data_IF_134273699805
#
_entry.id   IF_134273699805
#
_cell.length_a   1.000
_cell.length_b   1.000
_cell.length_c   1.000
_cell.angle_alpha   90.00
_cell.angle_beta   90.00
_cell.angle_gamma   90.00
#
_symmetry.space_group_name_H-M   'P 1'
#
loop_
_entity.id
_entity.type
_entity.pdbx_description
1 polymer ?
#
# COMPACT_ATOMS: atom_id res chain seq x y z
N UNK A 1 -15.01 6.25 -5.04
CA UNK A 1 -14.56 6.11 -3.55
C UNK A 1 -13.32 4.68 -3.51
N UNK A 2 -12.44 4.86 -2.19
CA UNK A 2 -11.23 3.74 -2.10
C UNK A 2 -11.92 2.91 -0.87
N UNK A 3 -11.62 1.87 -0.62
CA UNK A 3 -12.42 1.47 0.69
C UNK A 3 -11.83 0.18 1.10
N UNK A 4 -10.96 0.40 1.91
CA UNK A 4 -10.57 -1.16 2.49
C UNK A 4 -10.77 -1.36 3.57
N UNK A 5 -10.86 -2.79 3.89
CA UNK A 5 -11.07 -3.67 4.96
C UNK A 5 -9.42 -3.09 6.17
N UNK A 6 -9.67 -3.09 7.24
CA UNK A 6 -8.33 -3.24 8.12
C UNK A 6 -9.11 -3.49 9.39
N UNK A 7 -7.95 -3.92 10.23
CA UNK A 7 -8.02 -4.66 11.18
C UNK A 7 -6.56 -3.26 12.17
N UNK A 8 -7.25 -3.55 13.53
CA UNK A 8 -6.37 -2.58 14.45
C UNK A 8 -5.19 -3.99 15.12
N UNK A 9 -4.13 -3.03 14.94
CA UNK A 9 -3.16 -3.81 15.94
C UNK A 9 -2.22 -2.84 16.94
N UNK A 10 -1.22 -3.44 17.41
CA UNK A 10 -0.20 -2.32 18.40
C UNK A 10 -0.13 -1.13 17.47
N UNK A 11 0.69 -0.64 17.27
CA UNK A 11 1.54 0.47 16.59
C UNK A 11 2.99 -0.12 16.92
N UNK A 12 3.65 0.01 15.83
CA UNK A 12 5.72 -1.09 16.22
C UNK A 12 6.22 -0.31 17.04
N UNK A 13 6.15 1.33 16.41
CA UNK A 13 6.82 2.51 17.12
C UNK A 13 6.62 2.70 18.63
N UNK A 14 7.40 2.66 19.69
CA UNK A 14 7.49 2.75 21.15
C UNK A 14 7.48 4.23 20.97
N UNK A 15 5.97 4.56 21.67
CA UNK A 15 6.14 5.78 22.32
C UNK A 15 7.00 6.39 23.50
N UNK A 16 8.07 6.93 23.43
CA UNK A 16 9.03 6.92 24.33
C UNK A 16 8.58 7.31 25.65
N UNK A 17 7.62 8.20 26.00
CA UNK A 17 6.79 8.05 27.20
C UNK A 17 5.40 7.81 27.14
N UNK A 18 4.90 7.46 26.17
CA UNK A 18 3.41 6.97 26.43
C UNK A 18 2.66 5.92 26.24
N UNK A 19 1.41 5.57 26.45
CA UNK A 19 0.33 4.62 26.30
C UNK A 19 0.62 3.87 25.44
N UNK A 20 0.40 2.39 25.08
CA UNK A 20 0.79 1.67 23.74
C UNK A 20 -0.51 2.29 23.10
N UNK A 21 0.33 3.08 21.27
CA UNK A 21 -0.58 3.28 20.60
C UNK A 21 -1.17 1.98 19.80
N UNK A 22 -2.39 2.44 19.08
CA UNK A 22 -2.99 1.46 17.87
C UNK A 22 -2.60 2.00 16.37
N UNK A 23 -2.57 1.16 15.60
CA UNK A 23 -2.51 1.46 14.14
C UNK A 23 -3.75 0.59 13.41
N UNK A 24 -3.64 0.61 12.16
CA UNK A 24 -4.42 0.39 11.25
C UNK A 24 -3.54 -0.46 10.59
N UNK A 25 -4.14 -1.86 10.48
CA UNK A 25 -3.06 -2.98 9.00
C UNK A 25 -4.45 -3.37 7.97
N UNK A 26 -3.96 -2.82 6.82
CA UNK A 26 -4.62 -3.26 5.47
C UNK A 26 -5.37 -5.17 5.29
N UNK A 27 -6.23 -5.32 5.29
CA UNK A 27 -6.30 -6.30 5.08
C UNK A 27 -6.72 -6.79 3.66
N UNK A 28 -7.35 -5.91 3.23
CA UNK A 28 -7.74 -5.90 1.54
C UNK A 28 -6.24 -5.64 0.76
N UNK A 29 -5.90 -6.35 -0.46
CA UNK A 29 -4.81 -6.18 -1.02
C UNK A 29 -5.37 -6.04 -2.65
N UNK A 30 -5.41 -4.93 -3.30
CA UNK A 30 -5.67 -4.12 -4.47
C UNK A 30 -5.10 -2.66 -4.44
N UNK A 31 -4.42 -2.54 -5.43
CA UNK A 31 -4.00 -1.88 -6.10
C UNK A 31 -4.73 -0.66 -5.74
N UNK A 32 -3.67 0.75 -5.52
CA UNK A 32 -4.78 1.99 -6.28
C UNK A 32 -4.51 1.91 -7.47
N UNK A 33 -5.30 2.89 -8.46
CA UNK A 33 -4.78 3.01 -9.66
C UNK A 33 -3.87 4.06 -9.67
N UNK A 34 -3.11 4.20 -9.86
CA UNK A 34 -2.23 5.39 -10.14
C UNK A 34 -2.32 5.94 -11.46
N UNK A 35 -3.10 5.67 -11.90
CA UNK A 35 -3.98 7.06 -13.48
C UNK A 35 -4.47 8.03 -12.66
N UNK A 36 -4.97 7.83 -11.63
CA UNK A 36 -5.61 8.37 -10.88
C UNK A 36 -5.11 9.47 -10.26
N UNK A 37 -3.78 9.45 -9.76
CA UNK A 37 -3.22 9.77 -8.62
C UNK A 37 -2.44 11.05 -9.15
N UNK A 38 -2.68 12.15 -8.45
CA UNK A 38 -1.90 13.38 -8.78
C UNK A 38 -0.83 13.58 -7.84
N UNK A 39 0.81 13.33 -8.28
CA UNK A 39 1.39 13.07 -7.78
C UNK A 39 2.32 14.17 -7.10
N UNK A 40 1.70 15.64 -7.27
CA UNK A 40 1.85 16.69 -6.96
C UNK A 40 1.36 16.84 -5.48
N UNK A 41 0.08 16.25 -5.44
CA UNK A 41 -0.14 16.52 -3.93
C UNK A 41 0.25 15.42 -3.22
N UNK A 42 0.82 14.20 -3.25
CA UNK A 42 1.01 13.56 -2.34
C UNK A 42 2.49 14.23 -1.77
N UNK A 43 2.39 13.80 -0.17
CA UNK A 43 3.76 14.08 0.47
C UNK A 43 4.61 12.59 0.05
N UNK A 44 5.90 12.74 0.48
CA UNK A 44 6.88 11.81 0.44
C UNK A 44 6.72 10.67 1.13
N UNK A 45 6.23 11.02 2.46
CA UNK A 45 5.52 9.97 3.17
C UNK A 45 4.73 9.10 2.41
N UNK A 46 3.26 9.74 2.09
CA UNK A 46 2.11 9.18 1.44
C UNK A 46 2.25 8.36 0.20
N UNK A 47 3.54 8.64 -0.38
CA UNK A 47 4.22 8.26 -1.95
C UNK A 47 4.83 6.78 -1.45
N UNK A 48 5.52 6.79 -0.17
CA UNK A 48 6.35 5.78 0.11
C UNK A 48 5.29 4.61 0.68
N UNK A 49 4.25 5.00 1.16
CA UNK A 49 3.16 4.67 1.81
C UNK A 49 2.76 3.83 0.46
N UNK A 50 2.26 4.23 -0.31
CA UNK A 50 1.42 3.83 -2.22
C UNK A 50 2.85 2.81 -2.37
N UNK A 51 3.67 2.78 -2.29
CA UNK A 51 4.65 1.92 -3.05
C UNK A 51 5.29 0.85 -2.28
N UNK A 52 5.14 0.68 -1.16
CA UNK A 52 4.98 -0.08 0.22
C UNK A 52 3.78 -0.73 -0.10
N UNK A 53 2.87 -0.62 0.05
CA UNK A 53 1.39 -1.34 -0.08
C UNK A 53 1.09 -2.10 -1.16
N UNK A 54 1.93 -1.04 -2.46
CA UNK A 54 1.35 -1.82 -3.82
C UNK A 54 2.43 -2.98 -3.86
N UNK A 55 3.50 -3.12 -3.45
CA UNK A 55 5.13 -4.09 -3.57
C UNK A 55 3.94 -5.04 -2.35
N UNK A 56 3.55 -4.88 -1.38
CA UNK A 56 2.94 -5.92 -0.37
C UNK A 56 1.72 -6.42 -1.30
N UNK A 57 0.96 -5.98 -2.09
CA UNK A 57 0.08 -6.56 -3.29
C UNK A 57 0.61 -7.45 -3.87
N UNK A 58 1.63 -7.02 -4.67
CA UNK A 58 2.15 -7.77 -5.41
C UNK A 58 3.07 -9.20 -5.08
N UNK A 59 3.22 -8.88 -3.82
CA UNK A 59 4.48 -10.13 -3.17
C UNK A 59 3.22 -10.93 -2.82
N UNK A 60 1.97 -11.03 -1.95
CA UNK A 60 1.41 -12.13 -1.60
C UNK A 60 0.48 -12.48 -2.80
N UNK A 61 -0.25 -11.62 -3.62
CA UNK A 61 -0.78 -12.30 -4.85
C UNK A 61 -0.04 -12.76 -5.76
N UNK A 62 0.99 -11.94 -6.55
CA UNK A 62 1.44 -12.23 -7.59
C UNK A 62 2.09 -13.97 -7.78
N UNK A 63 2.40 -14.32 -6.82
CA UNK A 63 3.30 -15.86 -6.94
C UNK A 63 1.61 -17.00 -7.02
N UNK A 64 0.54 -16.47 -7.12
CA UNK A 64 -0.72 -16.92 -6.85
C UNK A 64 -1.25 -16.64 -8.77
N UNK A 65 -0.93 -16.04 -9.23
CA UNK A 65 -1.82 -15.16 -10.41
C UNK A 65 -0.81 -16.15 -11.59
N UNK A 66 -1.96 -16.29 -12.83
CA UNK A 66 -1.31 -16.96 -14.02
C UNK A 66 -0.52 -15.86 -14.45
N UNK A 67 0.63 -16.01 -15.53
CA UNK A 67 1.50 -14.88 -16.35
C UNK A 67 0.84 -13.92 -16.61
N UNK A 68 -0.33 -13.94 -17.30
CA UNK A 68 -0.73 -12.76 -17.26
C UNK A 68 -0.93 -11.86 -17.09
N UNK A 69 -1.53 -12.31 -15.22
CA UNK A 69 -2.65 -11.64 -14.28
C UNK A 69 -1.53 -11.23 -13.19
N UNK A 70 -0.03 -11.71 -13.25
CA UNK A 70 0.68 -11.05 -12.43
C UNK A 70 1.63 -10.44 -13.08
N UNK A 71 1.70 -10.32 -14.57
CA UNK A 71 2.36 -9.29 -15.40
C UNK A 71 1.49 -7.75 -15.29
N UNK A 72 0.20 -8.45 -15.46
CA UNK A 72 -0.54 -6.81 -15.06
C UNK A 72 -0.70 -6.58 -13.87
N UNK A 73 -0.34 -7.16 -12.98
CA UNK A 73 -0.84 -6.62 -11.10
C UNK A 73 0.85 -5.99 -10.96
N UNK A 74 2.12 -6.42 -11.33
CA UNK A 74 3.17 -5.95 -11.22
C UNK A 74 2.99 -4.70 -11.57
N UNK A 75 3.07 -4.55 -13.17
CA UNK A 75 2.32 -3.01 -13.73
C UNK A 75 1.43 -2.50 -12.57
N UNK A 76 -0.10 -2.54 -12.26
CA UNK A 76 -0.72 -1.94 -11.65
C UNK A 76 0.00 -1.50 -10.48
N UNK A 77 1.30 -2.50 -9.81
CA UNK A 77 1.81 -1.83 -8.63
C UNK A 77 3.35 -1.77 -8.55
N UNK A 78 3.48 -0.85 -9.92
CA UNK A 78 4.80 0.38 -9.91
C UNK A 78 5.07 1.17 -8.87
N UNK A 79 6.09 1.03 -8.78
CA UNK A 79 6.23 2.30 -7.65
C UNK A 79 5.79 4.20 -8.38
N UNK A 80 5.36 4.92 -7.67
CA UNK A 80 4.37 6.29 -8.31
C UNK A 80 5.78 6.62 -8.78
N UNK A 81 5.22 7.60 -10.00
CA UNK A 81 6.39 8.08 -11.04
C UNK A 81 6.08 9.79 -10.29
N UNK A 82 7.11 10.79 -9.96
CA UNK A 82 7.31 11.75 -9.78
C UNK A 82 7.89 12.79 -10.85
N UNK A 83 6.96 13.15 -11.41
CA UNK A 83 6.69 13.99 -12.73
C UNK A 83 7.70 15.64 -12.17
#
# INVERSE_FOLDING_TARGET
RCENLVVVREHEADTDDGPPMMAFEPLTLAPFDLRLLEPSLLTVEETDWVDRYHERVYRELGPRLQEDDAAWLKQATRPVESR
#
